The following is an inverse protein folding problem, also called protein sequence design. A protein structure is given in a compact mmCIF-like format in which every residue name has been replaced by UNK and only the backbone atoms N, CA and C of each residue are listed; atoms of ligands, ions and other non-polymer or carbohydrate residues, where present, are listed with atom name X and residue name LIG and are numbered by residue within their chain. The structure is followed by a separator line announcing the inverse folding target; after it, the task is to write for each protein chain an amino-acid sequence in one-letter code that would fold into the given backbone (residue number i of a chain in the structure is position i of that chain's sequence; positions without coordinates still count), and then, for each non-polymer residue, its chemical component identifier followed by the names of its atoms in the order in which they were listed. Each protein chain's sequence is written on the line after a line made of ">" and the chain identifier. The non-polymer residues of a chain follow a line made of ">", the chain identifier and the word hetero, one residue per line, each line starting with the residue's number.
data_IF_792451589617
#
_entry.id   IF_792451589617
#
_cell.length_a   1.000
_cell.length_b   1.000
_cell.length_c   1.000
_cell.angle_alpha   90.00
_cell.angle_beta   90.00
_cell.angle_gamma   90.00
#
_symmetry.space_group_name_H-M   'P 1'
#
loop_
_entity.id
_entity.type
_entity.pdbx_description
1 polymer ?
#
# COMPACT_ATOMS: atom_id res chain seq x y z
N UNK A 1 -19.74 23.02 -13.16
CA UNK A 1 -19.47 22.58 -13.84
C UNK A 1 -19.47 20.81 -13.58
N UNK A 2 -20.23 20.18 -13.72
CA UNK A 2 -20.80 18.91 -13.77
C UNK A 2 -20.68 18.02 -15.52
N UNK A 3 -19.64 17.67 -15.99
CA UNK A 3 -20.07 16.76 -17.20
C UNK A 3 -21.02 15.29 -16.63
N UNK A 4 -22.07 15.35 -16.60
CA UNK A 4 -23.19 14.47 -17.08
C UNK A 4 -23.39 14.23 -17.98
N UNK A 5 -22.79 13.11 -18.85
CA UNK A 5 -23.26 12.42 -20.40
C UNK A 5 -24.35 11.64 -19.72
N UNK A 6 -25.90 12.04 -20.50
CA UNK A 6 -26.79 11.18 -19.87
C UNK A 6 -26.35 10.09 -20.59
N UNK A 7 -26.75 8.79 -20.15
CA UNK A 7 -26.71 7.39 -21.11
C UNK A 7 -27.53 6.89 -21.34
N UNK A 8 -28.17 7.44 -22.83
CA UNK A 8 -29.20 7.12 -23.11
C UNK A 8 -29.28 5.43 -23.52
N UNK A 9 -30.79 4.74 -22.69
CA UNK A 9 -30.89 3.51 -22.71
C UNK A 9 -30.67 3.24 -24.34
N UNK A 10 -30.18 2.01 -24.53
CA UNK A 10 -29.80 1.74 -26.02
C UNK A 10 -31.74 0.89 -26.05
N UNK A 11 -32.48 1.34 -27.16
CA UNK A 11 -34.07 0.89 -27.58
C UNK A 11 -33.74 -0.17 -27.85
N UNK A 12 -34.63 -1.76 -27.97
CA UNK A 12 -34.64 -2.87 -28.36
C UNK A 12 -34.29 -3.09 -29.54
N UNK A 13 -33.59 -2.51 -30.31
CA UNK A 13 -33.44 -2.61 -31.58
C UNK A 13 -31.89 -2.95 -31.59
N UNK A 14 -31.18 -3.34 -30.52
CA UNK A 14 -30.02 -3.47 -30.63
C UNK A 14 -30.01 -5.14 -30.61
N UNK A 15 -30.60 -5.85 -31.79
CA UNK A 15 -30.34 -7.57 -31.62
C UNK A 15 -28.99 -7.52 -31.25
N UNK A 16 -28.49 -8.30 -30.19
CA UNK A 16 -27.57 -8.92 -29.88
C UNK A 16 -26.50 -9.72 -30.87
N UNK A 17 -25.86 -9.06 -31.33
CA UNK A 17 -24.27 -9.50 -33.11
C UNK A 17 -24.13 -10.95 -32.64
N UNK A 18 -25.05 -11.67 -32.14
CA UNK A 18 -24.54 -13.57 -32.21
C UNK A 18 -25.22 -14.24 -33.62
N UNK A 19 -26.64 -13.71 -33.64
CA UNK A 19 -27.14 -14.03 -34.98
C UNK A 19 -27.32 -13.18 -35.78
N UNK A 20 -26.02 -12.33 -36.55
CA UNK A 20 -25.92 -11.55 -37.61
C UNK A 20 -24.10 -12.02 -37.37
N UNK A 21 -23.29 -12.59 -36.33
CA UNK A 21 -22.01 -13.06 -36.90
C UNK A 21 -22.02 -14.31 -37.09
N UNK A 22 -23.14 -15.28 -37.31
CA UNK A 22 -23.20 -16.43 -38.31
C UNK A 22 -23.51 -16.66 -39.46
N UNK A 23 -23.85 -15.63 -39.56
CA UNK A 23 -24.69 -15.29 -40.78
C UNK A 23 -23.13 -14.24 -42.53
N UNK A 24 -22.89 -13.82 -41.63
CA UNK A 24 -21.38 -12.96 -42.50
C UNK A 24 -20.04 -13.06 -42.52
N UNK A 25 -19.27 -14.33 -42.04
CA UNK A 25 -18.16 -14.74 -41.31
C UNK A 25 -17.59 -15.10 -43.48
N UNK A 26 -15.94 -14.80 -43.56
CA UNK A 26 -15.52 -15.50 -44.42
C UNK A 26 -14.74 -16.63 -44.48
N UNK A 27 -14.89 -16.99 -43.36
CA UNK A 27 -14.39 -18.97 -43.68
C UNK A 27 -15.76 -19.75 -43.25
N UNK A 28 -15.76 -20.84 -43.99
CA UNK A 28 -16.68 -21.69 -44.60
C UNK A 28 -18.14 -22.03 -43.55
N UNK A 29 -19.23 -21.26 -43.59
CA UNK A 29 -20.04 -20.99 -42.67
C UNK A 29 -20.64 -22.57 -42.13
N UNK A 30 -20.29 -22.12 -40.56
CA UNK A 30 -21.01 -23.60 -39.51
C UNK A 30 -22.32 -23.50 -40.24
N UNK A 31 -23.09 -24.87 -40.70
CA UNK A 31 -24.56 -24.81 -40.65
C UNK A 31 -25.71 -24.72 -39.39
N UNK A 32 -26.48 -24.11 -39.68
CA UNK A 32 -27.58 -23.21 -38.76
C UNK A 32 -27.46 -24.88 -37.72
N UNK A 33 -27.58 -25.81 -37.79
CA UNK A 33 -27.70 -27.28 -37.32
C UNK A 33 -26.24 -27.10 -36.11
N UNK A 34 -25.65 -26.87 -36.65
CA UNK A 34 -24.04 -26.64 -35.66
C UNK A 34 -24.01 -25.56 -34.87
N UNK A 35 -24.86 -23.93 -34.86
CA UNK A 35 -24.70 -23.38 -34.79
C UNK A 35 -25.76 -23.71 -33.28
N UNK A 36 -26.90 -23.80 -33.60
CA UNK A 36 -27.79 -24.35 -32.59
C UNK A 36 -27.18 -25.34 -31.19
N UNK A 37 -26.77 -26.11 -31.98
CA UNK A 37 -25.71 -27.52 -30.73
C UNK A 37 -24.91 -27.02 -30.21
N UNK A 38 -24.37 -25.98 -30.67
CA UNK A 38 -23.32 -25.01 -29.95
C UNK A 38 -23.72 -24.09 -28.83
N UNK A 39 -25.13 -23.69 -29.13
CA UNK A 39 -25.64 -22.71 -27.98
C UNK A 39 -26.71 -23.66 -26.82
N UNK A 40 -26.79 -24.70 -27.30
CA UNK A 40 -26.99 -26.13 -26.33
C UNK A 40 -25.91 -26.46 -25.23
N UNK A 41 -24.65 -26.68 -25.95
CA UNK A 41 -23.73 -27.66 -25.28
C UNK A 41 -23.52 -26.16 -24.41
N UNK A 42 -23.20 -24.89 -24.83
CA UNK A 42 -22.95 -24.07 -23.63
C UNK A 42 -23.60 -23.21 -22.78
N UNK A 43 -25.11 -23.37 -22.79
CA UNK A 43 -26.15 -23.72 -21.57
C UNK A 43 -26.05 -24.63 -21.19
N UNK A 44 -25.43 -25.91 -21.83
CA UNK A 44 -25.92 -27.39 -20.57
C UNK A 44 -24.47 -27.14 -19.97
N UNK A 45 -23.31 -26.32 -20.18
CA UNK A 45 -22.31 -26.24 -19.15
C UNK A 45 -22.14 -25.11 -18.59
N UNK A 46 -23.05 -23.60 -18.36
CA UNK A 46 -23.82 -22.73 -17.29
C UNK A 46 -24.83 -23.33 -16.42
N UNK A 47 -25.77 -24.13 -17.22
CA UNK A 47 -26.74 -24.82 -15.55
C UNK A 47 -25.75 -25.98 -15.03
N UNK A 48 -24.87 -27.02 -15.81
CA UNK A 48 -24.14 -27.51 -15.18
C UNK A 48 -23.37 -26.83 -13.66
N UNK A 49 -22.70 -26.21 -14.39
CA UNK A 49 -21.78 -24.84 -13.52
C UNK A 49 -22.68 -24.68 -11.88
N UNK A 50 -23.97 -24.01 -12.71
CA UNK A 50 -24.95 -23.18 -11.33
C UNK A 50 -25.32 -24.34 -11.08
N UNK A 51 -25.82 -25.65 -11.01
CA UNK A 51 -26.39 -26.74 -9.96
C UNK A 51 -25.62 -27.15 -9.32
N UNK A 52 -23.87 -27.68 -10.08
CA UNK A 52 -22.37 -27.84 -8.78
C UNK A 52 -22.99 -26.83 -7.68
N UNK A 53 -23.06 -25.67 -8.13
CA UNK A 53 -22.88 -24.41 -6.99
C UNK A 53 -24.31 -24.23 -6.26
N UNK A 54 -25.27 -24.63 -6.82
CA UNK A 54 -26.23 -24.62 -5.80
C UNK A 54 -26.61 -25.52 -4.88
N UNK A 55 -25.79 -26.97 -5.63
CA UNK A 55 -25.98 -27.81 -4.40
C UNK A 55 -24.90 -27.99 -3.42
N UNK A 56 -23.94 -27.50 -3.43
CA UNK A 56 -22.73 -26.87 -2.78
C UNK A 56 -23.45 -26.37 -1.96
N UNK A 57 -23.87 -26.46 -0.74
CA UNK A 57 -24.08 -26.01 0.48
C UNK A 57 -23.06 -24.65 1.16
N UNK A 58 -23.20 -23.34 0.89
CA UNK A 58 -22.04 -22.52 1.34
C UNK A 58 -22.40 -22.38 2.64
N UNK A 59 -21.04 -23.22 3.96
CA UNK A 59 -21.38 -22.88 5.41
C UNK A 59 -21.61 -21.03 5.15
N UNK A 60 -22.76 -20.72 6.37
CA UNK A 60 -22.24 -19.48 6.10
C UNK A 60 -21.44 -19.06 6.90
N UNK A 61 -20.29 -18.92 6.49
CA UNK A 61 -19.17 -17.70 6.89
C UNK A 61 -19.74 -16.51 7.81
N UNK A 62 -19.61 -17.13 8.96
CA UNK A 62 -20.13 -15.57 9.84
C UNK A 62 -19.04 -15.12 10.41
N UNK A 63 -18.80 -14.11 9.52
CA UNK A 63 -17.64 -12.75 9.99
C UNK A 63 -17.83 -13.02 11.27
N UNK A 64 -16.33 -12.87 12.62
CA UNK A 64 -16.43 -12.49 13.81
C UNK A 64 -17.22 -11.09 14.14
N UNK A 65 -17.86 -11.08 15.23
CA UNK A 65 -18.23 -9.17 15.30
C UNK A 65 -17.20 -8.98 15.28
N UNK A 66 -17.22 -7.28 14.82
CA UNK A 66 -15.80 -6.22 14.98
C UNK A 66 -15.87 -6.40 16.22
N UNK A 67 -14.12 -6.17 17.12
CA UNK A 67 -14.36 -5.22 18.57
C UNK A 67 -15.02 -3.97 18.88
N UNK A 68 -15.47 -4.22 20.09
CA UNK A 68 -16.48 -3.41 20.35
C UNK A 68 -15.15 -2.13 20.11
N UNK A 69 -15.96 -0.66 20.19
CA UNK A 69 -14.55 0.11 20.26
C UNK A 69 -14.19 0.75 21.52
N UNK A 70 -12.74 0.52 21.82
CA UNK A 70 -12.52 0.91 23.20
C UNK A 70 -12.50 2.65 23.06
N UNK A 71 -13.34 3.01 23.55
CA UNK A 71 -13.27 4.38 23.87
C UNK A 71 -11.86 5.02 24.29
N UNK A 72 -12.33 6.57 24.98
CA UNK A 72 -10.89 7.16 25.52
C UNK A 72 -10.65 6.52 26.33
N UNK A 73 -9.14 5.67 25.99
CA UNK A 73 -7.82 5.41 26.92
C UNK A 73 -7.53 6.31 28.10
N UNK A 74 -7.45 5.93 29.17
CA UNK A 74 -6.50 6.63 30.52
C UNK A 74 -5.10 7.29 29.33
N UNK A 75 -4.66 7.97 30.57
CA UNK A 75 -3.35 8.66 29.68
C UNK A 75 -2.39 8.01 30.41
N UNK A 76 -1.25 7.56 29.84
CA UNK A 76 0.09 6.86 29.51
C UNK A 76 1.58 7.46 29.69
N UNK A 77 1.94 7.17 30.68
CA UNK A 77 3.72 8.22 30.39
C UNK A 77 4.23 7.73 29.71
N UNK A 78 4.42 8.50 28.23
CA UNK A 78 5.03 8.29 26.86
C UNK A 78 6.58 9.17 27.11
N UNK A 79 7.27 9.37 28.24
CA UNK A 79 8.00 10.49 28.56
C UNK A 79 9.19 9.32 28.13
N UNK A 80 10.64 9.27 27.59
CA UNK A 80 11.83 8.48 27.42
C UNK A 80 12.47 9.39 28.31
N UNK A 81 13.67 8.47 29.11
CA UNK A 81 14.78 8.89 29.48
C UNK A 81 15.65 9.79 28.66
N UNK A 82 16.53 10.63 28.92
CA UNK A 82 17.33 11.29 28.18
C UNK A 82 18.68 10.52 27.46
N UNK A 83 19.31 9.88 28.06
CA UNK A 83 20.26 8.87 28.29
C UNK A 83 19.73 8.15 26.69
N UNK A 84 18.25 7.76 26.89
CA UNK A 84 17.90 6.79 25.39
C UNK A 84 17.71 8.15 24.46
N UNK A 85 17.17 8.91 24.45
CA UNK A 85 17.23 10.25 23.70
C UNK A 85 18.67 10.00 22.84
N UNK A 86 19.45 10.56 23.61
CA UNK A 86 20.85 10.64 23.29
C UNK A 86 21.44 9.97 22.44
N UNK A 87 21.20 8.15 23.04
CA UNK A 87 21.67 7.26 22.45
C UNK A 87 21.22 7.11 21.09
N UNK A 88 19.63 7.38 20.78
CA UNK A 88 19.36 7.34 19.78
C UNK A 88 20.39 8.37 18.39
N UNK A 89 19.67 9.37 19.33
CA UNK A 89 20.54 10.49 18.45
C UNK A 89 22.27 10.38 17.86
N UNK A 90 22.77 9.85 18.81
CA UNK A 90 23.98 8.91 18.35
C UNK A 90 24.22 8.43 17.92
N UNK A 91 23.12 7.76 17.41
CA UNK A 91 23.29 6.36 15.91
C UNK A 91 22.54 6.88 14.84
N UNK A 92 21.98 8.48 14.84
CA UNK A 92 21.33 8.51 13.67
C UNK A 92 23.03 9.01 13.05
N UNK A 93 23.77 9.40 13.62
CA UNK A 93 24.91 9.97 12.33
C UNK A 93 26.08 8.65 12.72
N UNK A 94 25.74 7.48 13.33
CA UNK A 94 26.71 6.31 13.22
C UNK A 94 26.88 5.31 12.10
N UNK A 95 27.41 6.17 11.16
CA UNK A 95 28.46 5.16 10.16
C UNK A 95 29.15 4.96 9.76
N UNK A 96 29.44 3.87 9.09
CA UNK A 96 31.10 3.56 9.03
C UNK A 96 32.36 4.31 8.42
N UNK A 97 33.64 4.38 8.74
CA UNK A 97 34.71 5.50 8.33
C UNK A 97 34.78 5.20 6.76
N UNK A 98 34.21 4.34 6.27
CA UNK A 98 34.31 3.91 5.04
C UNK A 98 33.16 4.43 4.24
N UNK A 99 32.18 5.15 4.86
CA UNK A 99 30.92 5.82 3.93
C UNK A 99 30.65 7.09 3.11
N UNK A 100 30.89 7.72 2.18
CA UNK A 100 31.04 8.68 1.98
C UNK A 100 29.63 9.25 2.01
N UNK A 101 28.97 9.90 2.84
CA UNK A 101 27.76 11.05 2.91
C UNK A 101 27.55 11.48 2.22
N UNK A 102 26.24 11.85 1.33
CA UNK A 102 26.51 12.99 0.63
C UNK A 102 26.39 14.56 1.70
N UNK A 103 26.78 15.52 0.58
CA UNK A 103 27.13 16.63 1.24
C UNK A 103 26.27 17.63 1.99
N UNK A 104 25.28 17.29 0.83
CA UNK A 104 23.50 17.66 1.68
C UNK A 104 22.72 17.26 2.96
N UNK A 105 23.13 16.04 3.20
CA UNK A 105 22.93 15.57 4.54
C UNK A 105 23.78 15.58 5.57
N UNK A 106 25.15 15.59 5.43
CA UNK A 106 25.96 16.11 6.44
C UNK A 106 25.34 17.89 7.14
N UNK A 107 25.56 18.63 6.22
CA UNK A 107 24.63 19.83 6.27
C UNK A 107 23.39 19.82 7.61
N UNK A 108 22.32 18.58 6.87
CA UNK A 108 21.07 18.12 7.77
C UNK A 108 21.69 17.43 9.40
N UNK A 109 22.65 16.88 9.68
CA UNK A 109 23.54 16.40 10.39
C UNK A 109 23.94 17.32 11.46
N UNK A 110 24.85 18.03 10.87
CA UNK A 110 25.62 19.18 11.67
C UNK A 110 23.88 20.20 12.17
N UNK A 111 23.13 20.10 11.23
CA UNK A 111 22.21 21.32 11.93
C UNK A 111 21.29 20.33 13.18
N UNK A 112 21.30 19.39 12.86
CA UNK A 112 19.96 18.34 14.03
C UNK A 112 21.23 18.37 15.59
N UNK A 113 22.31 17.99 15.69
CA UNK A 113 23.51 17.88 16.60
C UNK A 113 23.42 19.47 17.11
N UNK A 114 23.32 20.76 16.15
CA UNK A 114 23.98 22.53 16.82
C UNK A 114 22.38 22.60 17.76
N UNK A 115 20.89 21.62 16.98
CA UNK A 115 19.75 21.59 17.99
C UNK A 115 19.67 21.06 19.44
N UNK A 116 20.14 20.04 19.23
CA UNK A 116 20.39 18.78 20.71
C UNK A 116 21.46 19.71 21.66
N UNK A 117 21.97 19.93 21.12
CA UNK A 117 23.43 20.83 21.98
C UNK A 117 22.70 22.21 22.75
N UNK A 118 22.47 22.79 21.73
CA UNK A 118 21.72 23.97 22.41
C UNK A 118 20.67 23.53 23.63
N UNK A 119 19.97 22.72 24.09
CA UNK A 119 19.29 22.29 24.57
C UNK A 119 17.67 22.59 24.17
N UNK A 120 17.71 22.99 23.10
CA UNK A 120 16.32 24.10 22.42
C UNK A 120 15.43 23.05 21.66
N UNK A 121 14.91 23.86 20.81
CA UNK A 121 13.46 22.99 20.16
C UNK A 121 14.04 21.88 19.01
N UNK A 122 13.32 20.88 18.97
CA UNK A 122 13.85 19.97 17.81
C UNK A 122 12.73 20.48 16.89
N UNK A 123 13.26 20.02 15.85
CA UNK A 123 12.45 19.84 14.83
C UNK A 123 11.68 18.33 14.42
N UNK A 124 10.43 18.38 14.01
CA UNK A 124 9.33 17.52 13.41
C UNK A 124 10.22 16.17 13.30
N UNK A 125 11.09 16.20 12.44
CA UNK A 125 11.84 14.85 11.60
C UNK A 125 12.87 14.59 12.99
N UNK A 126 13.15 15.02 13.79
CA UNK A 126 14.04 14.61 14.96
C UNK A 126 13.26 13.96 16.17
N UNK A 127 11.76 14.39 16.50
CA UNK A 127 10.98 14.28 17.14
C UNK A 127 10.98 12.60 16.65
N UNK A 128 10.02 12.59 15.44
CA UNK A 128 9.60 11.45 14.58
C UNK A 128 10.79 10.45 15.05
N UNK A 129 12.11 10.66 14.76
CA UNK A 129 13.07 9.42 14.65
C UNK A 129 13.44 9.35 16.27
N UNK A 130 13.61 10.49 17.37
CA UNK A 130 13.80 10.51 18.62
C UNK A 130 12.09 9.27 19.19
N UNK A 131 11.23 9.13 18.65
CA UNK A 131 10.01 8.67 19.01
C UNK A 131 9.83 7.02 18.64
N UNK A 132 10.49 6.63 17.50
CA UNK A 132 10.48 5.89 16.72
C UNK A 132 12.01 4.61 17.18
N UNK A 133 13.02 5.45 17.52
CA UNK A 133 13.97 5.12 18.57
C UNK A 133 13.98 4.80 19.82
N UNK A 134 12.97 5.66 20.95
CA UNK A 134 13.18 5.35 21.49
C UNK A 134 11.91 3.84 21.94
N UNK A 135 10.72 3.53 21.02
CA UNK A 135 10.36 2.13 20.86
C UNK A 135 11.20 1.19 20.34
N UNK A 136 12.54 1.21 19.89
CA UNK A 136 12.90 0.32 19.51
C UNK A 136 14.39 0.02 20.30
N UNK A 137 14.40 0.96 20.98
CA UNK A 137 15.08 0.48 22.48
C UNK A 137 14.61 -0.08 23.48
N UNK A 138 13.26 0.25 23.43
CA UNK A 138 12.40 -0.38 24.45
C UNK A 138 11.78 -2.22 24.01
N UNK A 139 12.38 -2.27 22.97
CA UNK A 139 12.11 -3.98 22.09
C UNK A 139 10.63 -4.09 21.50
N UNK A 140 10.31 -2.72 21.45
CA UNK A 140 8.58 -2.85 20.36
C UNK A 140 9.64 -2.32 18.64
N UNK A 141 8.79 -3.42 18.07
CA UNK A 141 9.27 -3.73 16.73
C UNK A 141 8.56 -3.07 15.74
N UNK A 142 9.54 -1.50 15.33
CA UNK A 142 8.65 -0.39 14.40
C UNK A 142 8.82 -0.95 12.57
N UNK A 143 7.82 -1.18 12.29
CA UNK A 143 6.95 -0.95 11.01
C UNK A 143 7.18 0.25 10.23
N UNK A 144 7.93 0.31 9.57
CA UNK A 144 7.80 2.03 8.62
C UNK A 144 7.41 1.75 7.00
N UNK A 145 6.95 2.14 6.20
CA UNK A 145 6.38 1.58 5.30
C UNK A 145 5.89 2.32 4.29
N UNK A 146 5.85 2.99 2.75
CA UNK A 146 4.98 3.77 1.94
C UNK A 146 5.92 4.20 1.37
N UNK A 147 5.22 4.57 0.06
CA UNK A 147 5.95 5.92 -1.02
C UNK A 147 7.00 6.25 -0.61
N UNK A 148 8.75 6.41 -0.87
CA UNK A 148 9.76 7.51 -0.63
C UNK A 148 10.26 7.21 1.17
N UNK A 149 9.18 6.68 1.84
CA UNK A 149 9.13 6.34 2.82
C UNK A 149 10.30 6.34 3.84
N UNK A 150 11.98 5.84 3.22
CA UNK A 150 13.38 5.83 3.57
C UNK A 150 13.57 7.09 3.63
N UNK A 151 13.53 7.86 3.17
CA UNK A 151 14.00 9.49 2.59
C UNK A 151 13.43 10.55 3.39
N UNK A 152 12.03 10.23 2.76
CA UNK A 152 10.54 11.01 3.49
C UNK A 152 10.55 12.22 2.03
N UNK A 153 9.48 12.18 1.22
CA UNK A 153 8.90 12.92 0.54
C UNK A 153 9.51 14.14 0.61
N UNK A 154 9.87 14.76 1.69
CA UNK A 154 10.13 16.09 2.06
C UNK A 154 11.63 16.36 2.35
N UNK A 155 12.57 15.46 1.98
CA UNK A 155 13.43 14.64 2.27
C UNK A 155 13.97 15.37 4.12
N UNK A 156 13.09 15.07 4.67
CA UNK A 156 13.16 15.22 6.07
C UNK A 156 13.90 13.90 7.10
N UNK A 157 13.52 12.94 6.67
CA UNK A 157 13.60 11.62 7.48
C UNK A 157 15.19 11.03 7.16
N UNK A 158 15.69 11.08 5.94
CA UNK A 158 17.01 9.49 5.92
C UNK A 158 16.86 8.33 6.62
N UNK A 159 16.24 8.05 6.83
CA UNK A 159 16.41 6.38 7.78
C UNK A 159 17.00 5.77 7.14
N UNK A 160 17.73 5.79 5.92
CA UNK A 160 18.48 5.10 5.23
C UNK A 160 19.66 5.78 4.69
N UNK A 161 21.08 5.55 4.71
CA UNK A 161 21.87 6.02 3.87
C UNK A 161 21.98 5.54 2.91
N UNK A 162 22.21 6.62 1.95
CA UNK A 162 22.85 5.56 0.83
C UNK A 162 24.20 6.50 0.04
N UNK A 163 25.13 5.13 0.28
CA UNK A 163 27.05 6.03 -0.10
C UNK A 163 26.82 6.57 -1.30
N UNK A 164 27.82 8.00 -1.63
CA UNK A 164 27.57 9.12 -2.47
C UNK A 164 28.20 8.55 -3.35
N UNK A 165 29.01 7.45 -3.38
CA UNK A 165 30.20 7.00 -4.89
C UNK A 165 29.91 5.71 -5.40
N UNK A 166 29.51 4.65 -4.05
CA UNK A 166 29.21 3.28 -4.76
C UNK A 166 28.20 3.32 -4.66
N UNK A 167 26.80 3.69 -4.14
CA UNK A 167 25.44 3.55 -3.92
C UNK A 167 24.95 2.26 -3.18
N UNK A 168 26.15 1.83 -2.45
CA UNK A 168 25.42 1.04 -1.60
C UNK A 168 24.76 1.45 -0.41
N UNK A 169 23.84 0.92 -0.02
CA UNK A 169 23.06 0.95 1.27
C UNK A 169 23.60 0.58 2.70
N UNK A 170 23.09 1.38 3.69
CA UNK A 170 23.70 1.51 5.09
C UNK A 170 22.33 1.56 5.73
#
# INVERSE_FOLDING_TARGET
>A
MACAYPYSKPSAAYSLNNESYTQNFPVAPITVDQAEKSLTDYQAKLQGALEQTRAKTTEKVIAAKPPAPIGVVPHFETGAPRKNLDAVLTQLRNYPSDFMVHPKLLRQFEARDAMVANDGEIDWATGEALAIGSLVLEGTSVRLAGQDSRRGTFSHRHSTLIDYLNESRF
#
